data_IF_394568391622
#
_entry.id   IF_394568391622
#
_cell.length_a   1.000
_cell.length_b   1.000
_cell.length_c   1.000
_cell.angle_alpha   90.00
_cell.angle_beta   90.00
_cell.angle_gamma   90.00
#
_symmetry.space_group_name_H-M   'P 1'
#
loop_
_entity.id
_entity.type
_entity.pdbx_description
1 polymer ?
#
# COMPACT_ATOMS: atom_id res chain seq x y z
N UNK A 1 -28.53 -27.36 -13.73
CA UNK A 1 -26.90 -26.98 -12.70
C UNK A 1 -25.94 -25.97 -13.69
N UNK A 2 -26.82 -24.54 -13.78
CA UNK A 2 -26.22 -23.70 -14.56
C UNK A 2 -25.29 -22.71 -13.85
N UNK A 3 -24.69 -21.82 -14.02
CA UNK A 3 -23.56 -21.00 -13.96
C UNK A 3 -22.42 -20.57 -12.69
N UNK A 4 -22.07 -21.95 -12.96
CA UNK A 4 -20.54 -22.13 -12.06
C UNK A 4 -19.64 -21.59 -13.34
N UNK A 5 -19.82 -21.42 -14.22
CA UNK A 5 -18.58 -20.89 -15.52
C UNK A 5 -18.79 -19.55 -15.95
N UNK A 6 -19.88 -18.54 -15.64
CA UNK A 6 -19.87 -17.28 -15.58
C UNK A 6 -18.73 -16.48 -14.34
N UNK A 7 -19.31 -17.07 -13.12
CA UNK A 7 -18.51 -16.14 -12.21
C UNK A 7 -18.29 -17.04 -11.38
N UNK A 8 -16.98 -17.20 -11.37
CA UNK A 8 -16.47 -18.34 -10.48
C UNK A 8 -15.61 -18.13 -9.32
N UNK A 9 -15.55 -16.93 -8.58
CA UNK A 9 -15.81 -16.55 -7.44
C UNK A 9 -17.09 -15.85 -6.91
N UNK A 10 -18.09 -16.09 -7.22
CA UNK A 10 -19.36 -15.64 -6.24
C UNK A 10 -20.19 -16.90 -5.65
N UNK A 11 -20.68 -16.79 -4.46
CA UNK A 11 -21.00 -17.63 -3.78
C UNK A 11 -21.95 -17.20 -3.46
N UNK A 12 -23.13 -18.11 -3.04
CA UNK A 12 -24.47 -17.46 -2.20
C UNK A 12 -24.01 -18.21 -1.06
N UNK A 13 -24.48 -17.71 0.38
CA UNK A 13 -24.44 -18.30 1.79
C UNK A 13 -25.50 -17.34 2.75
N UNK A 14 -26.42 -18.30 2.73
CA UNK A 14 -27.69 -17.68 4.00
C UNK A 14 -28.20 -16.13 3.46
N UNK A 15 -28.08 -16.12 2.35
CA UNK A 15 -29.25 -14.88 1.81
C UNK A 15 -28.36 -13.84 0.56
N UNK A 16 -26.81 -13.91 1.40
CA UNK A 16 -25.87 -13.05 0.76
C UNK A 16 -25.12 -13.36 0.11
N UNK A 17 -24.58 -12.48 -0.77
CA UNK A 17 -23.42 -13.24 -1.64
C UNK A 17 -21.93 -12.71 -1.43
N UNK A 18 -21.15 -13.90 -1.45
CA UNK A 18 -19.87 -13.24 -1.06
C UNK A 18 -19.15 -13.45 -2.58
N UNK A 19 -17.95 -13.10 -2.83
CA UNK A 19 -16.78 -13.67 -3.11
C UNK A 19 -15.83 -14.34 -2.28
N UNK A 20 -15.38 -15.63 -2.89
CA UNK A 20 -14.90 -16.35 -2.47
C UNK A 20 -13.65 -17.20 -3.28
N UNK A 21 -12.48 -16.36 -3.33
CA UNK A 21 -11.27 -16.70 -4.27
C UNK A 21 -10.33 -17.50 -3.50
N UNK A 22 -10.40 -18.23 -3.93
CA UNK A 22 -9.18 -19.51 -3.80
C UNK A 22 -7.68 -19.11 -4.10
N UNK A 23 -6.70 -18.93 -2.77
CA UNK A 23 -5.34 -18.57 -3.00
C UNK A 23 -4.50 -19.41 -3.87
N UNK A 24 -3.77 -19.38 -5.06
CA UNK A 24 -2.90 -19.84 -5.81
C UNK A 24 -2.06 -20.78 -4.59
N UNK A 25 -1.45 -21.44 -5.13
CA UNK A 25 -0.56 -22.55 -4.14
C UNK A 25 0.37 -22.14 -4.28
N UNK A 26 1.34 -21.53 -5.04
CA UNK A 26 2.53 -20.08 -5.09
C UNK A 26 2.86 -19.71 -4.34
N UNK A 27 1.32 -19.10 -3.97
CA UNK A 27 1.32 -18.04 -2.97
C UNK A 27 0.85 -18.17 -1.77
N UNK A 28 0.34 -19.17 -1.26
CA UNK A 28 -0.40 -20.28 -0.54
C UNK A 28 0.23 -19.69 0.89
N UNK A 29 1.37 -19.98 1.03
CA UNK A 29 1.83 -20.06 2.37
C UNK A 29 2.58 -18.75 2.42
N UNK A 30 3.13 -17.85 1.53
CA UNK A 30 3.67 -16.60 1.59
C UNK A 30 2.32 -15.86 2.43
N UNK A 31 1.09 -15.93 2.03
CA UNK A 31 -0.29 -15.51 1.98
C UNK A 31 -0.75 -15.42 3.79
N UNK A 32 -0.76 -17.10 4.28
CA UNK A 32 -1.22 -17.58 5.15
C UNK A 32 -2.69 -17.99 5.10
N UNK A 33 -2.95 -17.94 4.05
CA UNK A 33 -4.61 -18.31 3.96
C UNK A 33 -4.72 -18.96 2.57
N UNK A 34 -5.75 -20.17 2.40
CA UNK A 34 -6.20 -20.96 1.24
C UNK A 34 -7.30 -20.29 0.70
N UNK A 35 -7.91 -19.09 1.06
CA UNK A 35 -9.05 -18.71 0.52
C UNK A 35 -9.50 -17.58 1.18
N UNK A 36 -9.76 -16.46 0.51
CA UNK A 36 -10.07 -15.05 0.51
C UNK A 36 -11.42 -14.81 0.23
N UNK A 37 -12.59 -14.47 1.58
CA UNK A 37 -13.95 -14.47 1.35
C UNK A 37 -14.06 -13.03 1.58
N UNK A 38 -14.75 -12.62 0.97
CA UNK A 38 -15.28 -10.93 1.40
C UNK A 38 -17.17 -11.23 0.74
N UNK A 39 -17.54 -10.56 2.01
CA UNK A 39 -18.72 -9.96 1.64
C UNK A 39 -19.51 -9.24 0.47
N UNK A 40 -20.11 -9.60 -0.45
CA UNK A 40 -20.39 -8.09 -1.33
C UNK A 40 -21.81 -7.76 -0.85
N UNK A 41 -22.68 -8.37 0.42
CA UNK A 41 -23.52 -7.07 1.05
C UNK A 41 -24.66 -7.02 0.58
N UNK A 42 -25.11 -7.57 -0.81
CA UNK A 42 -26.50 -7.90 -0.69
C UNK A 42 -27.10 -9.36 -1.54
N UNK A 43 -28.28 -9.12 -1.62
CA UNK A 43 -28.94 -10.24 -2.11
C UNK A 43 -29.44 -10.12 -3.42
N UNK A 44 -29.24 -9.45 -4.00
CA UNK A 44 -29.87 -9.15 -5.85
C UNK A 44 -28.26 -9.45 -6.53
N UNK A 45 -28.48 -10.60 -7.57
CA UNK A 45 -27.99 -11.34 -7.76
C UNK A 45 -27.10 -10.10 -8.80
N UNK A 46 -27.90 -9.24 -9.70
CA UNK A 46 -27.06 -8.69 -10.77
C UNK A 46 -25.69 -7.35 -9.75
N UNK A 47 -26.18 -6.62 -9.18
CA UNK A 47 -25.61 -5.70 -7.96
C UNK A 47 -24.28 -6.81 -7.31
N UNK A 48 -24.39 -7.92 -7.33
CA UNK A 48 -23.51 -9.09 -6.35
C UNK A 48 -22.33 -9.17 -7.70
N UNK A 49 -22.75 -9.09 -8.91
CA UNK A 49 -22.39 -9.40 -10.19
C UNK A 49 -21.23 -8.42 -10.19
N UNK A 50 -21.47 -6.80 -10.26
CA UNK A 50 -21.14 -5.88 -10.46
C UNK A 50 -19.99 -5.66 -9.16
N UNK A 51 -20.62 -5.81 -8.28
CA UNK A 51 -19.20 -5.69 -7.20
C UNK A 51 -18.09 -6.87 -7.02
N UNK A 52 -18.33 -8.65 -7.71
CA UNK A 52 -17.58 -9.13 -7.55
C UNK A 52 -16.91 -9.06 -8.72
N UNK A 53 -16.84 -8.11 -9.51
CA UNK A 53 -16.18 -7.56 -10.76
C UNK A 53 -14.52 -6.86 -10.23
N UNK A 54 -15.13 -5.65 -9.08
CA UNK A 54 -14.74 -4.58 -8.41
C UNK A 54 -13.48 -5.24 -7.65
N UNK A 55 -14.47 -6.39 -6.82
CA UNK A 55 -13.34 -7.22 -5.78
C UNK A 55 -12.46 -8.09 -5.91
N UNK A 56 -12.94 -8.68 -7.47
CA UNK A 56 -12.11 -9.71 -8.21
C UNK A 56 -10.92 -9.06 -8.32
N UNK A 57 -11.05 -7.92 -9.15
CA UNK A 57 -9.46 -7.14 -9.38
C UNK A 57 -8.94 -6.74 -8.32
N UNK A 58 -9.42 -6.64 -7.30
CA UNK A 58 -8.57 -6.06 -6.31
C UNK A 58 -7.86 -7.14 -5.33
N UNK A 59 -8.76 -8.34 -5.24
CA UNK A 59 -7.91 -9.46 -4.70
C UNK A 59 -7.31 -10.19 -5.72
N UNK A 60 -6.84 -9.94 -7.62
CA UNK A 60 -6.38 -9.91 -8.15
C UNK A 60 -4.76 -9.08 -8.07
N UNK A 61 -4.91 -8.09 -7.99
CA UNK A 61 -4.18 -7.52 -7.22
C UNK A 61 -2.68 -7.48 -6.21
N UNK A 62 -4.18 -8.20 -5.13
CA UNK A 62 -2.96 -8.68 -3.71
C UNK A 62 -2.51 -9.86 -4.43
N UNK A 63 -2.83 -10.66 -4.80
CA UNK A 63 -2.15 -12.11 -5.68
C UNK A 63 -1.00 -11.28 -6.59
N UNK A 64 -1.02 -10.54 -7.14
CA UNK A 64 0.22 -10.05 -7.87
C UNK A 64 1.45 -9.64 -7.49
N UNK A 65 0.71 -8.62 -6.36
CA UNK A 65 1.46 -7.66 -5.65
C UNK A 65 2.52 -9.17 -4.60
N UNK A 66 2.05 -10.05 -4.05
CA UNK A 66 2.51 -11.20 -3.02
C UNK A 66 3.32 -11.95 -4.49
N UNK A 67 3.55 -12.44 -5.48
CA UNK A 67 3.97 -12.83 -6.90
C UNK A 67 5.57 -11.76 -6.36
N UNK A 68 5.14 -10.32 -6.89
CA UNK A 68 5.92 -9.53 -6.87
C UNK A 68 7.26 -9.65 -5.85
N UNK A 69 6.76 -9.31 -4.65
CA UNK A 69 7.32 -9.44 -3.32
C UNK A 69 7.70 -10.58 -3.20
N UNK A 70 7.22 -12.13 -3.51
CA UNK A 70 8.17 -13.40 -3.60
C UNK A 70 9.44 -13.55 -4.57
N UNK A 71 9.32 -12.57 -6.01
CA UNK A 71 9.92 -12.48 -6.99
C UNK A 71 11.13 -11.47 -6.09
N UNK A 72 11.31 -10.38 -5.65
CA UNK A 72 12.19 -9.80 -5.29
C UNK A 72 12.88 -10.04 -3.87
N UNK A 73 11.91 -11.27 -2.98
CA UNK A 73 13.19 -11.51 -2.02
C UNK A 73 14.00 -13.18 -2.59
N UNK A 74 13.83 -13.01 -3.89
CA UNK A 74 14.49 -14.59 -4.52
C UNK A 74 15.79 -14.23 -5.22
N UNK A 75 15.11 -13.01 -5.85
CA UNK A 75 16.58 -11.88 -6.09
C UNK A 75 17.68 -11.67 -5.58
N UNK A 76 18.87 -11.80 -5.85
CA UNK A 76 19.99 -12.18 -5.34
C UNK A 76 20.21 -10.40 -4.60
N UNK A 77 20.71 -10.39 -3.03
CA UNK A 77 20.96 -8.86 -2.44
C UNK A 77 21.76 -8.39 -3.89
N UNK A 78 21.14 -6.84 -3.75
CA UNK A 78 21.77 -5.89 -4.57
C UNK A 78 23.39 -5.74 -3.75
N UNK A 79 24.22 -5.62 -4.08
CA UNK A 79 25.39 -5.49 -3.18
C UNK A 79 25.59 -4.02 -2.67
N UNK A 80 25.36 -3.49 -4.35
CA UNK A 80 25.54 -1.67 -4.24
C UNK A 80 24.24 -1.21 -5.29
N UNK A 81 23.88 -0.16 -5.01
CA UNK A 81 22.43 0.34 -5.51
C UNK A 81 23.03 1.17 -6.76
N UNK A 82 22.18 1.02 -8.01
CA UNK A 82 22.88 1.73 -9.00
C UNK A 82 22.49 3.08 -8.76
N UNK A 83 23.26 4.02 -9.61
CA UNK A 83 23.38 5.95 -9.31
C UNK A 83 21.66 5.98 -9.85
N UNK A 84 20.93 5.33 -10.70
CA UNK A 84 19.66 5.37 -11.30
C UNK A 84 18.73 5.41 -10.15
N UNK A 85 18.84 3.92 -9.58
CA UNK A 85 18.04 3.96 -8.62
C UNK A 85 17.92 4.79 -7.26
N UNK A 86 19.32 4.94 -6.59
CA UNK A 86 19.82 6.19 -5.81
C UNK A 86 18.66 7.55 -6.38
N UNK A 87 19.32 7.90 -7.59
CA UNK A 87 18.70 9.14 -7.16
C UNK A 87 16.69 8.77 -7.78
N UNK A 88 15.82 7.94 -7.93
CA UNK A 88 14.64 7.72 -7.81
C UNK A 88 13.91 7.58 -6.61
N UNK A 89 14.87 7.09 -5.86
CA UNK A 89 14.75 6.70 -4.60
C UNK A 89 15.04 8.32 -3.36
N UNK A 90 15.70 9.27 -4.21
CA UNK A 90 16.12 10.41 -3.62
C UNK A 90 14.81 11.18 -4.08
N UNK A 91 14.22 11.39 -4.96
CA UNK A 91 13.45 12.10 -5.66
C UNK A 91 12.07 11.50 -5.01
N UNK A 92 11.74 10.51 -4.90
CA UNK A 92 10.21 9.96 -3.88
C UNK A 92 10.48 10.53 -2.73
N UNK A 93 11.63 10.99 -2.05
CA UNK A 93 11.95 11.17 -0.46
C UNK A 93 11.85 12.88 -0.76
N UNK A 94 12.67 13.26 -1.45
CA UNK A 94 12.48 15.03 -1.30
C UNK A 94 11.41 15.28 -1.58
N UNK A 95 10.39 14.31 -2.61
CA UNK A 95 8.84 14.65 -2.94
C UNK A 95 7.85 14.94 -1.49
N UNK A 96 8.46 13.66 -0.91
CA UNK A 96 7.90 13.35 0.42
C UNK A 96 8.18 14.19 1.66
N UNK A 97 9.09 15.26 1.25
CA UNK A 97 9.56 15.71 2.66
C UNK A 97 9.15 17.41 2.31
N UNK A 98 8.83 17.87 0.82
CA UNK A 98 8.29 18.48 0.18
C UNK A 98 6.91 18.91 0.66
N UNK A 99 5.77 17.42 1.07
CA UNK A 99 4.46 17.68 0.92
C UNK A 99 4.71 18.00 2.65
N UNK A 100 5.62 17.41 3.00
CA UNK A 100 5.26 17.45 5.17
C UNK A 100 6.02 19.22 5.15
N UNK A 101 6.71 19.64 4.76
CA UNK A 101 6.91 21.21 4.58
C UNK A 101 5.53 22.22 4.02
N UNK A 102 5.14 21.72 2.74
CA UNK A 102 3.76 22.22 2.45
C UNK A 102 2.42 22.32 3.78
N UNK A 103 2.67 21.08 4.36
CA UNK A 103 1.27 20.91 5.31
C UNK A 103 1.82 21.58 6.32
N UNK A 104 3.21 21.74 6.54
CA UNK A 104 3.50 22.76 7.96
C UNK A 104 3.58 24.33 7.66
N UNK A 105 3.23 24.10 6.47
CA UNK A 105 2.90 26.05 5.85
C UNK A 105 1.85 26.62 5.84
N UNK A 106 0.46 25.25 5.57
CA UNK A 106 -0.64 25.50 5.54
C UNK A 106 -1.59 25.22 7.15
N UNK A 107 -0.58 24.47 7.76
CA UNK A 107 -1.43 25.02 9.00
C UNK A 107 -0.71 26.43 9.57
N UNK A 108 -0.56 27.29 8.87
CA UNK A 108 0.38 27.95 9.76
C UNK A 108 0.87 28.32 10.99
N UNK A 109 2.09 27.09 11.49
CA UNK A 109 2.47 27.08 12.21
C UNK A 109 1.64 27.28 13.87
N UNK A 110 0.43 26.82 13.66
CA UNK A 110 -0.50 26.70 14.79
C UNK A 110 0.10 25.68 15.57
N UNK A 111 0.29 26.00 17.26
CA UNK A 111 0.46 25.53 18.23
C UNK A 111 2.13 25.32 18.11
N UNK A 112 3.01 26.36 17.54
CA UNK A 112 4.50 26.47 17.68
C UNK A 112 3.93 27.62 18.83
N UNK A 113 5.64 27.37 19.59
CA UNK A 113 6.39 28.10 20.75
C UNK A 113 7.23 29.23 20.21
N UNK A 114 7.16 30.09 19.83
CA UNK A 114 7.92 31.24 19.26
C UNK A 114 9.50 31.07 19.75
N UNK A 115 9.22 30.88 21.52
CA UNK A 115 10.54 30.98 21.95
C UNK A 115 11.53 29.62 21.92
N UNK A 116 10.57 27.93 21.66
CA UNK A 116 11.11 27.03 21.42
C UNK A 116 11.62 26.89 20.04
N UNK A 117 11.42 26.90 19.00
CA UNK A 117 11.92 27.54 17.56
C UNK A 117 12.88 28.25 17.60
N UNK A 118 13.14 29.52 18.20
CA UNK A 118 13.91 30.31 18.94
C UNK A 118 15.43 29.51 19.21
N UNK A 119 15.51 28.20 19.75
CA UNK A 119 16.50 27.67 20.36
C UNK A 119 17.08 26.68 19.27
N UNK A 120 16.04 26.65 18.50
CA UNK A 120 16.86 26.03 17.61
C UNK A 120 17.77 26.22 16.42
N UNK A 121 17.78 27.70 16.35
CA UNK A 121 18.64 28.38 15.51
C UNK A 121 19.49 29.05 15.74
N UNK A 122 20.01 28.92 17.58
CA UNK A 122 20.96 29.29 18.08
C UNK A 122 22.03 28.04 17.96
N UNK A 123 21.71 26.96 18.06
CA UNK A 123 22.14 25.26 17.94
C UNK A 123 22.79 25.37 16.60
N UNK A 124 22.05 25.54 15.50
CA UNK A 124 22.85 25.99 14.18
C UNK A 124 23.70 27.10 14.11
N UNK A 125 23.70 27.88 14.37
CA UNK A 125 24.91 29.03 14.33
C UNK A 125 26.20 29.00 15.31
N UNK A 126 25.93 27.71 16.76
CA UNK A 126 27.00 27.39 17.26
C UNK A 126 28.21 26.38 16.56
N UNK A 127 27.15 26.13 15.71
CA UNK A 127 28.41 25.02 14.86
C UNK A 127 28.89 25.30 13.99
N UNK A 128 28.45 26.53 13.24
CA UNK A 128 29.41 26.76 12.45
C UNK A 128 30.30 27.74 12.71
N UNK A 129 30.60 28.36 14.40
CA UNK A 129 31.33 28.91 14.61
C UNK A 129 32.72 28.22 14.65
N UNK A 130 32.68 26.70 15.51
CA UNK A 130 33.75 26.08 16.02
C UNK A 130 34.43 25.43 14.77
N UNK A 131 34.06 25.83 13.35
CA UNK A 131 34.45 25.18 12.37
C UNK A 131 35.60 26.42 11.42
N UNK A 132 36.05 27.46 11.93
CA UNK A 132 37.02 28.39 11.75
C UNK A 132 38.55 28.11 13.22
#
# INVERSE_FOLDING_TARGET
>A
MEDVTIYPWLTLRNRTYYLRAPVPADIRKSLGKDQIWKSLGTQDRRQAVEKLRIESAAVKKIFYNERRRQAGLNEPPLEELSEAQIKIVGDIYFAHLLDEDEERWLSGFEGDDFDSAASDLVVQSRHLMDRI
#
